data_IF_413681649104
#
_entry.id   IF_413681649104
#
_cell.length_a   1.000
_cell.length_b   1.000
_cell.length_c   1.000
_cell.angle_alpha   90.00
_cell.angle_beta   90.00
_cell.angle_gamma   90.00
#
_symmetry.space_group_name_H-M   'P 1'
#
loop_
_entity.id
_entity.type
_entity.pdbx_description
1 polymer ?
#
# COMPACT_ATOMS: atom_id res chain seq x y z
N UNK A 1 -2.23 10.17 13.67
CA UNK A 1 -2.90 9.73 12.25
C UNK A 1 -3.84 8.15 11.88
N UNK A 2 -4.86 8.16 11.53
CA UNK A 2 -5.50 6.47 11.28
C UNK A 2 -5.14 6.06 10.06
N UNK A 3 -5.70 4.87 9.91
CA UNK A 3 -5.68 4.47 9.03
C UNK A 3 -6.99 3.16 8.55
N UNK A 4 -7.59 3.32 7.74
CA UNK A 4 -8.59 2.92 6.66
C UNK A 4 -8.12 1.43 6.42
N UNK A 5 -8.84 0.48 6.93
CA UNK A 5 -7.82 -1.23 6.56
C UNK A 5 -9.27 -1.86 6.84
N UNK A 6 -9.68 -2.29 5.56
CA UNK A 6 -10.90 -3.01 5.35
C UNK A 6 -12.06 -2.19 5.57
N UNK A 7 -12.15 -1.00 5.51
CA UNK A 7 -13.33 0.37 5.25
C UNK A 7 -13.39 0.10 7.44
N UNK A 8 -12.92 -0.48 7.74
CA UNK A 8 -12.39 0.10 9.72
C UNK A 8 -11.59 1.09 9.84
N UNK A 9 -11.58 1.61 10.83
CA UNK A 9 -10.66 2.94 11.03
C UNK A 9 -9.78 2.05 12.33
N UNK A 10 -8.57 2.20 11.91
CA UNK A 10 -7.62 1.58 13.30
C UNK A 10 -6.65 2.58 13.61
N UNK A 11 -5.69 2.54 14.72
CA UNK A 11 -4.79 3.32 14.77
C UNK A 11 -3.27 3.12 13.80
N UNK A 12 -2.63 3.69 13.54
CA UNK A 12 -1.07 3.50 12.62
C UNK A 12 -0.15 3.18 13.85
N UNK A 13 0.38 2.19 13.94
CA UNK A 13 1.67 2.01 14.87
C UNK A 13 2.48 2.35 14.64
N UNK A 14 2.54 2.50 13.12
CA UNK A 14 3.82 2.52 11.95
C UNK A 14 4.83 3.84 12.48
N UNK A 15 6.03 4.15 12.08
CA UNK A 15 6.57 5.12 12.60
C UNK A 15 7.60 5.36 11.44
N UNK A 16 7.63 6.72 10.22
CA UNK A 16 8.57 6.69 9.51
C UNK A 16 9.56 7.08 9.75
N UNK A 17 11.06 6.51 8.87
CA UNK A 17 12.56 7.09 9.30
C UNK A 17 12.90 7.43 7.95
N UNK A 18 12.84 9.18 7.09
CA UNK A 18 13.74 9.06 6.04
C UNK A 18 15.08 9.60 6.14
N UNK A 19 15.49 10.33 6.54
CA UNK A 19 16.57 10.52 7.04
C UNK A 19 18.07 9.76 7.54
N UNK A 20 17.78 9.52 8.83
CA UNK A 20 18.99 8.60 9.39
C UNK A 20 17.95 7.82 10.15
N UNK A 21 19.12 6.53 10.41
CA UNK A 21 18.72 5.52 11.23
C UNK A 21 19.21 5.51 12.69
N UNK A 22 18.10 5.63 13.38
CA UNK A 22 18.41 5.71 15.01
C UNK A 22 19.41 4.40 15.53
N UNK A 23 19.32 4.96 16.72
CA UNK A 23 20.84 3.73 16.98
C UNK A 23 19.06 2.20 17.70
N UNK A 24 18.47 2.59 17.73
CA UNK A 24 17.76 1.87 18.20
C UNK A 24 16.61 1.51 17.36
N UNK A 25 15.94 0.82 16.31
CA UNK A 25 15.11 0.59 15.65
C UNK A 25 13.56 0.52 16.41
N UNK A 26 12.54 1.31 16.04
CA UNK A 26 10.98 1.02 17.12
C UNK A 26 10.14 0.07 16.38
N UNK A 27 9.86 -0.09 17.57
CA UNK A 27 8.75 -1.91 16.93
C UNK A 27 8.23 -1.89 15.63
N UNK A 28 7.71 -0.94 15.27
CA UNK A 28 7.49 -0.96 13.56
C UNK A 28 7.38 0.23 12.84
N UNK A 29 9.21 -0.09 12.37
CA UNK A 29 9.56 1.11 11.94
C UNK A 29 9.23 1.19 10.51
N UNK A 30 9.22 2.23 9.34
CA UNK A 30 9.24 2.19 8.13
C UNK A 30 10.07 2.91 7.63
N UNK A 31 11.35 2.65 6.78
CA UNK A 31 12.25 3.16 6.01
C UNK A 31 12.06 3.48 5.16
N UNK A 32 12.32 4.60 4.15
CA UNK A 32 12.79 5.12 3.15
C UNK A 32 13.48 3.95 1.88
N UNK A 33 13.04 3.47 1.16
CA UNK A 33 13.86 2.63 0.27
C UNK A 33 15.27 3.11 0.08
N UNK A 34 16.07 4.24 0.67
CA UNK A 34 17.41 4.67 0.05
C UNK A 34 17.94 4.35 1.60
N UNK A 35 17.30 4.05 2.57
CA UNK A 35 17.94 3.33 4.58
C UNK A 35 18.11 1.98 4.18
N UNK A 36 16.67 1.85 3.47
CA UNK A 36 16.46 -0.09 3.34
C UNK A 36 18.02 -0.06 2.58
N UNK A 37 18.29 0.27 1.28
CA UNK A 37 19.65 -0.24 0.44
C UNK A 37 20.86 0.08 1.52
N UNK A 38 21.03 0.86 2.42
CA UNK A 38 22.54 1.14 3.41
C UNK A 38 22.42 -0.34 4.29
N UNK A 39 21.23 -1.24 4.58
CA UNK A 39 20.94 -1.80 5.73
C UNK A 39 21.99 -3.22 5.04
N UNK A 40 23.39 -3.41 5.82
CA UNK A 40 24.32 -4.22 5.50
C UNK A 40 23.81 -5.82 5.91
N UNK A 41 22.62 -5.32 7.54
CA UNK A 41 22.11 -6.96 7.85
C UNK A 41 20.85 -6.88 8.31
N UNK A 42 19.81 -6.87 7.24
CA UNK A 42 18.12 -6.58 7.55
C UNK A 42 17.89 -8.01 8.55
N UNK A 43 18.85 -9.38 8.15
CA UNK A 43 18.06 -10.29 9.03
C UNK A 43 18.37 -10.48 9.93
N UNK A 44 19.02 -9.04 11.06
CA UNK A 44 19.08 -8.80 12.25
C UNK A 44 18.20 -8.14 13.23
N UNK A 45 16.84 -7.78 12.04
CA UNK A 45 16.01 -7.20 12.10
C UNK A 45 14.65 -8.37 12.87
N UNK A 46 14.65 -8.68 13.85
CA UNK A 46 13.46 -9.28 13.78
C UNK A 46 12.09 -8.30 13.91
N UNK A 47 11.97 -7.24 14.14
CA UNK A 47 10.69 -6.63 14.53
C UNK A 47 10.32 -6.33 12.84
N UNK A 48 8.87 -6.26 12.70
CA UNK A 48 8.01 -6.20 11.73
C UNK A 48 8.63 -4.74 10.51
N UNK A 49 9.40 -5.19 9.31
CA UNK A 49 9.81 -3.45 8.83
C UNK A 49 9.04 -3.18 7.44
N UNK A 50 8.54 -2.14 7.55
CA UNK A 50 8.02 -1.81 6.49
C UNK A 50 9.25 -0.75 5.69
N UNK A 51 8.57 -0.05 4.28
CA UNK A 51 9.58 0.35 3.44
C UNK A 51 8.35 1.36 2.94
N UNK A 52 8.98 2.89 2.56
CA UNK A 52 8.67 3.53 1.60
C UNK A 52 8.97 3.48 0.74
N UNK A 53 8.22 3.74 -0.24
CA UNK A 53 8.58 3.56 -1.87
C UNK A 53 8.44 4.57 -2.29
N UNK A 54 8.85 5.70 -3.03
CA UNK A 54 8.68 6.51 -3.67
C UNK A 54 7.99 6.41 -4.75
N UNK A 55 7.44 7.19 -5.90
CA UNK A 55 6.62 6.97 -7.00
C UNK A 55 7.40 6.57 -8.58
N UNK A 56 8.68 6.96 -7.98
CA UNK A 56 9.82 7.51 -9.50
C UNK A 56 10.93 6.18 -8.99
N UNK A 57 10.93 5.24 -7.64
CA UNK A 57 11.70 4.70 -8.20
C UNK A 57 11.20 3.28 -8.86
N UNK A 58 11.60 2.59 -8.92
CA UNK A 58 11.45 1.40 -9.84
C UNK A 58 10.97 0.04 -8.16
N UNK A 59 10.04 -0.58 -8.61
CA UNK A 59 9.49 -1.87 -7.67
C UNK A 59 10.81 -3.04 -7.29
N UNK A 60 11.52 -2.98 -8.60
CA UNK A 60 12.72 -4.19 -8.31
C UNK A 60 13.58 -3.96 -7.92
N UNK A 61 13.48 -3.12 -7.23
CA UNK A 61 14.50 -2.42 -5.76
C UNK A 61 14.60 -3.25 -4.58
N UNK A 62 13.02 -3.65 -4.52
CA UNK A 62 12.04 -4.41 -3.18
C UNK A 62 12.66 -5.39 -3.28
N UNK A 63 12.85 -6.57 -4.28
CA UNK A 63 13.09 -7.73 -4.85
C UNK A 63 14.07 -8.78 -3.44
N UNK A 64 14.86 -8.23 -3.28
CA UNK A 64 15.67 -8.70 -1.99
C UNK A 64 15.01 -8.90 -0.63
N UNK A 65 14.92 -8.04 -0.83
CA UNK A 65 14.15 -7.72 0.71
C UNK A 65 12.92 -8.19 0.82
N UNK A 66 12.26 -8.52 -0.03
CA UNK A 66 10.28 -8.98 0.22
C UNK A 66 9.91 -9.77 1.30
N UNK A 67 11.09 -10.59 1.92
CA UNK A 67 10.53 -11.66 2.44
C UNK A 67 10.54 -11.11 4.01
N UNK A 68 11.68 -10.17 4.34
CA UNK A 68 11.37 -8.98 5.72
C UNK A 68 10.61 -8.20 5.72
N UNK A 69 10.12 -7.93 4.50
CA UNK A 69 8.69 -6.86 4.78
C UNK A 69 7.58 -7.01 5.07
N UNK A 70 7.17 -6.31 6.07
CA UNK A 70 5.87 -6.71 6.66
C UNK A 70 5.40 -6.05 5.58
N UNK A 71 5.25 -4.83 5.63
CA UNK A 71 4.89 -3.02 4.92
C UNK A 71 5.52 -2.64 3.70
N UNK A 72 4.39 -2.79 2.52
CA UNK A 72 5.39 -1.34 1.82
C UNK A 72 4.40 -0.31 1.19
N UNK A 73 4.78 0.94 1.58
CA UNK A 73 4.52 1.66 1.65
C UNK A 73 4.58 2.37 0.03
N UNK A 74 3.50 3.20 -0.61
CA UNK A 74 3.19 3.70 -1.75
C UNK A 74 2.75 5.34 -1.68
N UNK A 75 3.39 6.42 -1.98
CA UNK A 75 2.78 7.59 -2.40
C UNK A 75 2.24 7.77 -3.50
N UNK A 76 1.05 8.87 -3.29
CA UNK A 76 0.32 9.44 -4.11
C UNK A 76 0.28 10.87 -4.24
N UNK A 77 1.55 11.48 -5.11
CA UNK A 77 2.31 13.32 -4.96
C UNK A 77 0.73 14.38 -4.73
N UNK A 78 0.10 13.50 -6.00
CA UNK A 78 -1.23 14.38 -6.43
C UNK A 78 -2.27 13.46 -6.68
N UNK A 79 -3.31 13.68 -6.38
CA UNK A 79 -4.68 13.33 -7.07
C UNK A 79 -4.54 12.90 -8.72
N UNK A 80 -3.92 13.67 -9.53
CA UNK A 80 -3.41 12.72 -10.91
C UNK A 80 -2.64 12.01 -11.22
N UNK A 81 -1.81 11.55 -10.23
CA UNK A 81 -0.61 10.70 -10.44
C UNK A 81 -1.31 9.10 -9.65
N UNK A 82 -1.05 8.85 -11.04
CA UNK A 82 -1.79 7.47 -11.37
C UNK A 82 -0.18 5.75 -10.90
N UNK A 83 0.37 6.62 -10.71
CA UNK A 83 1.64 5.58 -11.23
C UNK A 83 1.75 4.22 -9.96
N UNK A 84 1.58 5.06 -8.90
CA UNK A 84 1.01 3.74 -7.70
C UNK A 84 0.27 2.85 -7.38
N UNK A 85 -0.92 3.11 -8.71
CA UNK A 85 -1.67 1.68 -9.08
C UNK A 85 -1.24 0.66 -9.93
N UNK A 86 0.06 1.34 -10.72
CA UNK A 86 0.99 0.65 -11.36
C UNK A 86 2.21 -0.06 -10.43
N UNK A 87 2.83 0.50 -9.92
CA UNK A 87 3.46 0.10 -8.92
C UNK A 87 2.28 -1.14 -7.64
N UNK A 88 1.44 -1.02 -7.64
CA UNK A 88 0.63 -1.19 -6.51
C UNK A 88 0.50 -2.68 -7.00
N UNK A 89 0.43 -2.60 -8.71
CA UNK A 89 -0.29 -4.50 -9.36
C UNK A 89 0.78 -5.04 -9.76
N UNK A 90 2.23 -4.12 -10.15
CA UNK A 90 3.26 -5.25 -10.15
C UNK A 90 3.74 -5.66 -9.17
N UNK A 91 3.62 -5.29 -7.86
CA UNK A 91 3.89 -5.79 -6.32
C UNK A 91 3.38 -6.96 -5.99
N UNK A 92 1.97 -7.06 -6.55
CA UNK A 92 1.27 -8.01 -6.30
C UNK A 92 0.98 -9.27 -7.20
N UNK A 93 1.31 -8.94 -8.22
CA UNK A 93 1.54 -9.72 -9.43
C UNK A 93 2.78 -9.84 -10.01
N UNK A 94 3.89 -9.42 -9.73
CA UNK A 94 5.26 -9.73 -10.19
C UNK A 94 6.05 -10.38 -8.99
N UNK A 95 5.84 -9.22 -8.20
CA UNK A 95 6.75 -9.50 -6.82
C UNK A 95 6.24 -10.48 -5.71
N UNK A 96 4.86 -10.95 -6.33
CA UNK A 96 4.16 -11.62 -5.46
C UNK A 96 3.89 -10.88 -3.81
N UNK A 97 4.09 -10.17 -3.75
CA UNK A 97 3.82 -9.46 -2.08
C UNK A 97 2.70 -9.77 -1.40
N UNK A 98 2.89 -10.63 -0.75
CA UNK A 98 1.68 -10.78 0.56
C UNK A 98 1.18 -10.09 1.79
N UNK A 99 2.45 -9.18 2.01
CA UNK A 99 2.19 -8.39 3.41
C UNK A 99 1.51 -6.95 3.23
N UNK A 100 1.07 -6.25 4.15
CA UNK A 100 0.34 -5.10 3.77
C UNK A 100 1.24 -3.70 2.73
N UNK A 101 -0.09 -3.86 1.90
CA UNK A 101 0.40 -2.27 0.92
C UNK A 101 -0.42 -0.99 1.27
N UNK A 102 0.36 -0.11 1.80
CA UNK A 102 -0.78 0.93 1.99
C UNK A 102 -0.14 2.38 0.77
N UNK A 103 -1.46 2.96 0.91
CA UNK A 103 -1.24 4.27 0.18
C UNK A 103 -1.29 5.49 1.19
N UNK A 104 -0.28 6.39 1.02
CA UNK A 104 -0.41 7.56 1.73
C UNK A 104 -0.39 8.88 0.55
N UNK A 105 -0.35 9.97 1.34
CA UNK A 105 -0.63 11.03 0.36
C UNK A 105 -1.86 11.55 -0.30
N UNK A 106 -1.99 12.17 -1.46
CA UNK A 106 -3.35 12.78 -1.50
C UNK A 106 -4.51 12.08 -2.65
N UNK A 107 -5.08 11.21 -1.60
CA UNK A 107 -5.41 9.79 -1.84
C UNK A 107 -7.00 10.59 -1.24
N UNK A 108 -8.28 10.22 -2.64
CA UNK A 108 -9.66 10.62 -2.20
C UNK A 108 -10.70 9.35 -1.43
N UNK A 109 -11.49 9.51 -0.99
CA UNK A 109 -12.74 8.57 -0.68
C UNK A 109 -13.30 7.93 -1.57
N UNK A 110 -13.33 8.35 -2.64
CA UNK A 110 -13.86 7.96 -3.83
C UNK A 110 -12.89 7.11 -4.93
N UNK A 111 -11.31 7.34 -4.74
CA UNK A 111 -10.76 6.31 -4.69
C UNK A 111 -10.56 4.88 -4.02
N UNK A 112 -10.85 4.68 -3.01
CA UNK A 112 -10.78 3.47 -2.46
C UNK A 112 -11.46 2.12 -2.67
N UNK A 113 -12.06 2.11 -3.44
CA UNK A 113 -12.10 1.00 -4.38
C UNK A 113 -11.11 0.75 -5.37
N UNK A 114 -10.51 1.14 -6.50
CA UNK A 114 -9.70 1.19 -7.29
C UNK A 114 -8.27 0.73 -6.38
N UNK A 115 -7.99 1.31 -5.47
CA UNK A 115 -7.09 1.37 -4.54
C UNK A 115 -7.04 -0.27 -4.25
N UNK A 116 -8.63 -0.86 -3.46
CA UNK A 116 -8.59 -2.42 -2.99
C UNK A 116 -8.32 -3.37 -4.64
N UNK A 117 -8.84 -2.68 -5.47
CA UNK A 117 -8.46 -3.29 -6.50
C UNK A 117 -7.39 -4.05 -7.17
N UNK A 118 -6.67 -3.20 -7.45
CA UNK A 118 -4.91 -3.09 -7.31
C UNK A 118 -4.11 -3.56 -6.10
N UNK A 119 -4.56 -3.95 -5.08
CA UNK A 119 -4.15 -4.75 -4.14
C UNK A 119 -3.83 -3.94 -2.91
N UNK A 120 -4.16 -2.63 -2.68
CA UNK A 120 -4.06 -2.19 -1.09
C UNK A 120 -4.82 -2.47 -0.06
N UNK A 121 -4.44 -2.85 0.95
CA UNK A 121 -4.91 -3.59 1.92
C UNK A 121 -5.42 -2.22 3.20
N UNK A 122 -4.46 -1.12 2.76
CA UNK A 122 -4.29 -0.24 4.05
C UNK A 122 -4.75 1.05 3.56
N UNK A 123 -4.92 2.19 3.45
CA UNK A 123 -4.78 4.00 3.73
C UNK A 123 -5.19 4.84 4.79
N UNK A 124 -3.49 5.37 4.67
CA UNK A 124 -3.41 6.09 5.80
C UNK A 124 -4.18 7.39 5.46
N UNK A 125 -5.38 7.98 6.21
CA UNK A 125 -6.45 8.97 6.32
C UNK A 125 -5.79 10.29 6.87
N UNK A 126 -5.66 11.73 5.92
CA UNK A 126 -4.87 12.40 6.42
C UNK A 126 -5.67 13.43 8.01
N UNK A 127 -4.85 13.88 8.24
CA UNK A 127 -5.50 14.02 9.71
C UNK A 127 -6.24 15.27 9.60
N UNK A 128 -6.72 16.17 8.54
CA UNK A 128 -7.77 16.82 8.40
C UNK A 128 -9.04 16.22 7.30
N UNK A 129 -9.10 15.21 7.11
CA UNK A 129 -10.09 14.36 6.68
C UNK A 129 -11.35 14.30 7.03
N UNK A 130 -12.30 14.63 6.58
CA UNK A 130 -13.52 14.32 7.18
C UNK A 130 -13.81 12.44 7.28
N UNK A 131 -13.39 11.68 8.42
CA UNK A 131 -13.73 10.27 8.55
C UNK A 131 -14.84 10.06 8.29
N UNK A 132 -16.14 10.70 8.36
CA UNK A 132 -16.97 10.02 7.61
C UNK A 132 -17.26 9.41 6.63
N UNK A 133 -16.48 10.24 5.05
CA UNK A 133 -16.59 10.23 3.82
C UNK A 133 -15.60 8.87 3.36
N UNK A 134 -15.30 8.54 4.38
CA UNK A 134 -14.30 7.47 4.24
C UNK A 134 -15.21 6.62 4.48
N UNK A 135 -15.93 6.59 5.34
CA UNK A 135 -16.68 5.60 5.87
C UNK A 135 -17.86 4.89 5.32
N UNK A 136 -18.64 5.87 4.54
CA UNK A 136 -19.91 5.87 3.68
C UNK A 136 -19.01 5.43 2.04
N UNK A 137 -18.00 5.08 1.37
CA UNK A 137 -17.47 5.23 0.67
C UNK A 137 -17.61 3.78 0.42
N UNK A 138 -17.94 2.37 0.99
CA UNK A 138 -18.15 1.05 0.77
C UNK A 138 -18.95 0.77 -0.01
N UNK A 139 -19.74 1.13 -0.83
CA UNK A 139 -20.93 1.41 -1.90
C UNK A 139 -20.02 0.57 -3.31
N UNK A 140 -19.94 -0.85 -3.34
CA UNK A 140 -19.73 -1.55 -4.44
C UNK A 140 -20.15 -1.18 -5.64
N UNK A 141 -19.57 -1.56 -6.16
CA UNK A 141 -19.07 -1.61 -8.07
C UNK A 141 -19.26 -3.06 -8.10
N UNK A 142 -19.99 -4.02 -7.33
CA UNK A 142 -19.67 -5.36 -7.90
C UNK A 142 -19.36 -5.81 -9.41
N UNK A 143 -19.19 -4.98 -10.56
CA UNK A 143 -18.56 -5.14 -11.49
C UNK A 143 -17.73 -4.25 -11.95
N UNK A 144 -16.67 -5.38 -12.39
CA UNK A 144 -15.38 -4.72 -13.48
C UNK A 144 -15.32 -5.31 -14.41
N UNK A 145 -14.98 -4.30 -15.68
CA UNK A 145 -14.61 -4.67 -16.65
C UNK A 145 -13.30 -5.11 -16.71
N UNK A 146 -12.20 -4.69 -16.06
CA UNK A 146 -10.80 -4.87 -16.21
C UNK A 146 -10.61 -6.07 -14.43
N UNK A 147 -9.25 -6.81 -14.87
CA UNK A 147 -8.83 -7.52 -14.40
C UNK A 147 -8.29 -6.95 -13.30
N UNK A 148 -9.20 -7.70 -12.34
CA UNK A 148 -8.38 -6.68 -10.66
C UNK A 148 -7.55 -7.44 -9.86
N UNK A 149 -6.56 -7.84 -9.27
CA UNK A 149 -5.74 -8.45 -8.07
C UNK A 149 -6.80 -9.31 -7.67
N UNK A 150 -7.50 -9.00 -6.70
CA UNK A 150 -8.71 -9.36 -6.62
C UNK A 150 -9.04 -10.97 -7.26
N UNK A 151 -9.41 -12.05 -6.78
CA UNK A 151 -10.01 -13.56 -7.56
C UNK A 151 -11.22 -12.80 -7.33
N UNK A 152 -11.79 -12.35 -8.28
CA UNK A 152 -13.30 -11.46 -8.31
C UNK A 152 -13.42 -12.53 -9.80
N UNK A 153 -14.59 -13.16 -9.42
CA UNK A 153 -15.15 -13.85 -11.14
C UNK A 153 -15.47 -13.23 -12.19
N UNK A 154 -14.44 -13.62 -13.21
CA UNK A 154 -14.95 -13.01 -14.56
C UNK A 154 -16.02 -13.25 -15.12
N UNK A 155 -16.84 -12.84 -15.37
CA UNK A 155 -18.10 -12.79 -16.41
C UNK A 155 -17.85 -12.86 -17.63
N UNK A 156 -17.79 -14.00 -18.12
CA UNK A 156 -17.63 -14.49 -19.90
C UNK A 156 -19.27 -14.12 -20.12
N UNK A 157 -19.20 -13.20 -21.16
CA UNK A 157 -20.38 -13.23 -22.12
C UNK A 157 -21.26 -14.70 -22.41
N UNK A 158 -22.37 -15.43 -20.97
CA UNK A 158 -23.13 -15.74 -21.54
C UNK A 158 -24.33 -15.14 -22.69
N UNK A 159 -24.01 -15.13 -24.06
CA UNK A 159 -24.61 -15.19 -24.94
C UNK A 159 -25.74 -16.28 -24.40
N UNK A 160 -27.19 -16.02 -24.11
CA UNK A 160 -28.03 -16.54 -24.40
C UNK A 160 -28.95 -16.89 -25.82
N UNK A 161 -28.30 -17.85 -26.00
CA UNK A 161 -28.58 -18.48 -27.20
C UNK A 161 -30.45 -18.45 -27.21
#
# INVERSE_FOLDING_TARGET
MLLLKDGEIIDNPWIVIENNLPTSLPDYPILSQTLLSTLDNIDKIHQPLGVLLPCDQDIEHLRPYLEKLSLIVLEFPSFKDGRAFSQARQIREHLKFTGELRAIGHILPDQYQFLTRVGFTTILIPDNANIASWKDNRQHFTIGFQSSVLKEPKQGLVRKL
#
